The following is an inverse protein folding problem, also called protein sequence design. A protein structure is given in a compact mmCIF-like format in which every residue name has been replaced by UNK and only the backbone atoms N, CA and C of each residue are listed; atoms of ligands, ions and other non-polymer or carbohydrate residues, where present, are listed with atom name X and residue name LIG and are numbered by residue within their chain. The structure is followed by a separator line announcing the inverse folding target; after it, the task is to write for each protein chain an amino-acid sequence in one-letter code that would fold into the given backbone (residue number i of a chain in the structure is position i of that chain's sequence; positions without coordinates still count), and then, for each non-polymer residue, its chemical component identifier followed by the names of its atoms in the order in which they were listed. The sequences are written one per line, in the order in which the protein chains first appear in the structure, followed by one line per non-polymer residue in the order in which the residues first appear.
data_IF_355004478471
#
_entry.id   IF_355004478471
#
_cell.length_a   1.000
_cell.length_b   1.000
_cell.length_c   1.000
_cell.angle_alpha   90.00
_cell.angle_beta   90.00
_cell.angle_gamma   90.00
#
_symmetry.space_group_name_H-M   'P 1'
#
loop_
_entity.id
_entity.type
_entity.pdbx_description
1 polymer ?
#
# COMPACT_ATOMS: atom_id res chain seq x y z
N UNK A 1 14.39 -43.68 -6.54
CA UNK A 1 14.59 -42.15 -6.29
C UNK A 1 13.03 -41.36 -6.18
N UNK A 2 12.82 -41.05 -4.98
CA UNK A 2 11.24 -40.79 -4.25
C UNK A 2 11.16 -39.48 -4.63
N UNK A 3 10.21 -38.94 -5.53
CA UNK A 3 9.69 -37.77 -6.06
C UNK A 3 8.92 -37.05 -5.01
N UNK A 4 9.69 -36.21 -4.01
CA UNK A 4 8.65 -35.20 -3.11
C UNK A 4 7.81 -34.26 -4.04
N UNK A 5 6.92 -35.17 -3.87
CA UNK A 5 5.79 -34.59 -4.51
C UNK A 5 5.31 -33.27 -2.82
N UNK A 6 5.61 -32.06 -2.96
CA UNK A 6 5.26 -30.92 -2.15
C UNK A 6 4.12 -31.13 -2.22
N UNK A 7 3.16 -31.51 -1.32
CA UNK A 7 1.49 -31.19 -1.19
C UNK A 7 1.30 -30.08 -0.63
N UNK A 8 1.19 -29.44 -1.88
CA UNK A 8 0.12 -28.05 -1.18
C UNK A 8 -1.04 -28.09 -0.56
N UNK A 9 -1.05 -28.73 0.69
CA UNK A 9 -2.35 -29.03 1.28
C UNK A 9 -2.83 -27.34 1.92
N UNK A 10 -4.04 -27.54 1.60
CA UNK A 10 -5.07 -26.49 1.73
C UNK A 10 -5.10 -26.12 2.92
N UNK A 11 -4.65 -24.93 3.44
CA UNK A 11 -4.73 -24.52 5.12
C UNK A 11 -6.23 -25.19 6.13
N UNK A 12 -5.64 -25.81 7.09
CA UNK A 12 -6.66 -26.01 8.15
C UNK A 12 -7.45 -24.82 8.16
N UNK A 13 -9.24 -25.42 8.55
CA UNK A 13 -10.22 -24.35 8.60
C UNK A 13 -9.47 -23.56 10.05
N UNK A 14 -9.15 -24.80 10.93
CA UNK A 14 -8.44 -24.23 12.14
C UNK A 14 -7.30 -23.08 12.64
N UNK A 15 -6.13 -23.47 11.39
CA UNK A 15 -5.36 -22.33 11.42
C UNK A 15 -6.01 -21.02 10.51
N UNK A 16 -6.66 -21.09 9.31
CA UNK A 16 -7.32 -19.73 8.92
C UNK A 16 -7.84 -18.79 9.89
N UNK A 17 -9.17 -19.79 10.85
CA UNK A 17 -9.64 -19.06 12.17
C UNK A 17 -8.77 -18.44 13.36
N UNK A 18 -7.13 -19.01 13.20
CA UNK A 18 -6.58 -18.58 14.37
C UNK A 18 -5.95 -17.26 13.73
N UNK A 19 -5.71 -17.14 12.25
CA UNK A 19 -5.32 -15.55 11.61
C UNK A 19 -6.49 -14.79 11.65
N UNK A 20 -7.62 -15.04 11.27
CA UNK A 20 -9.11 -14.01 11.35
C UNK A 20 -8.87 -13.29 12.60
N UNK A 21 -9.02 -14.01 13.65
CA UNK A 21 -9.09 -14.18 15.09
C UNK A 21 -7.63 -12.84 15.89
N UNK A 22 -6.48 -13.71 14.74
CA UNK A 22 -5.01 -12.67 15.14
C UNK A 22 -5.28 -10.83 14.24
N UNK A 23 -6.15 -11.10 13.31
CA UNK A 23 -6.28 -9.51 12.67
C UNK A 23 -6.95 -8.83 13.18
N UNK A 24 -8.32 -9.51 13.26
CA UNK A 24 -9.66 -9.00 14.32
C UNK A 24 -8.95 -8.25 15.63
N UNK A 25 -7.94 -8.85 16.25
CA UNK A 25 -7.52 -8.37 17.48
C UNK A 25 -6.60 -7.42 17.47
N UNK A 26 -6.05 -7.27 16.28
CA UNK A 26 -4.84 -6.13 16.02
C UNK A 26 -6.43 -4.64 15.57
N UNK A 27 -6.95 -5.17 15.06
CA UNK A 27 -7.99 -3.98 14.62
C UNK A 27 -8.56 -3.45 15.73
N UNK A 28 -8.98 -4.04 17.31
CA UNK A 28 -9.46 -3.65 17.83
C UNK A 28 -8.26 -2.58 19.02
N UNK A 29 -7.28 -3.57 18.64
CA UNK A 29 -5.86 -3.12 19.26
C UNK A 29 -5.62 -1.31 18.32
N UNK A 30 -5.59 -0.91 17.50
CA UNK A 30 -5.26 0.07 16.76
C UNK A 30 -7.00 1.35 17.11
N UNK A 31 -7.97 0.88 18.22
CA UNK A 31 -9.50 1.08 18.16
C UNK A 31 -10.07 1.63 17.15
N UNK A 32 -10.14 1.22 15.92
CA UNK A 32 -10.67 0.95 14.70
C UNK A 32 -12.19 0.22 14.78
N UNK A 33 -12.95 0.77 14.56
CA UNK A 33 -14.34 0.45 14.14
C UNK A 33 -14.79 -0.30 12.76
N UNK A 34 -14.86 -1.32 12.72
CA UNK A 34 -15.24 -2.17 11.44
C UNK A 34 -16.05 -1.74 10.83
N UNK A 35 -16.68 -0.71 9.81
CA UNK A 35 -17.62 -0.83 8.99
C UNK A 35 -17.79 -1.43 8.00
N UNK A 36 -18.92 -1.77 7.47
CA UNK A 36 -19.41 -2.35 6.32
C UNK A 36 -18.72 -0.89 5.40
N UNK A 37 -18.46 -1.40 3.59
CA UNK A 37 -18.09 0.23 3.07
C UNK A 37 -18.04 -0.53 1.82
N UNK A 38 -19.46 0.11 0.82
CA UNK A 38 -19.47 0.15 -0.20
C UNK A 38 -18.54 1.28 -0.95
N UNK A 39 -18.28 1.29 -2.34
CA UNK A 39 -17.47 1.85 -3.47
C UNK A 39 -18.51 3.23 -3.68
N UNK A 40 -18.05 3.95 -3.50
CA UNK A 40 -19.05 5.01 -4.30
C UNK A 40 -18.89 4.89 -5.52
N UNK A 41 -20.20 4.82 -6.68
CA UNK A 41 -20.54 4.85 -7.70
C UNK A 41 -20.01 5.84 -8.72
N UNK A 42 -20.82 6.78 -7.64
CA UNK A 42 -20.50 8.43 -8.32
C UNK A 42 -18.71 9.25 -8.37
N UNK A 43 -18.80 9.10 -7.58
CA UNK A 43 -16.85 9.33 -7.43
C UNK A 43 -16.52 7.91 -8.22
N UNK A 44 -16.62 7.01 -8.78
CA UNK A 44 -15.83 6.16 -9.51
C UNK A 44 -16.16 6.47 -10.90
N UNK A 45 -17.46 7.15 -11.28
CA UNK A 45 -17.72 7.38 -12.68
C UNK A 45 -16.93 8.75 -12.99
N UNK A 46 -16.85 9.54 -12.10
CA UNK A 46 -16.13 10.71 -11.90
C UNK A 46 -14.59 10.47 -12.23
N UNK A 47 -14.01 9.53 -11.10
CA UNK A 47 -12.31 9.27 -11.41
C UNK A 47 -12.11 8.84 -12.88
N UNK A 48 -13.00 7.77 -13.32
CA UNK A 48 -13.18 7.64 -14.25
C UNK A 48 -13.54 8.45 -15.94
N UNK A 49 -14.31 9.41 -15.38
CA UNK A 49 -13.86 10.14 -16.75
C UNK A 49 -12.71 11.10 -16.86
N UNK A 50 -12.57 12.01 -15.14
CA UNK A 50 -10.84 12.38 -14.95
C UNK A 50 -9.58 11.48 -16.24
N UNK A 51 -9.59 10.62 -15.92
CA UNK A 51 -8.95 9.55 -16.36
C UNK A 51 -8.77 9.71 -17.55
N UNK A 52 -9.98 9.46 -18.65
CA UNK A 52 -10.22 9.86 -19.91
C UNK A 52 -9.82 11.08 -20.28
N UNK A 53 -10.20 12.30 -19.48
CA UNK A 53 -9.96 13.89 -19.67
C UNK A 53 -8.43 13.92 -19.75
N UNK A 54 -7.66 13.01 -18.62
CA UNK A 54 -5.92 13.10 -18.63
C UNK A 54 -5.43 12.38 -20.41
N UNK A 55 -6.17 11.66 -20.36
CA UNK A 55 -5.89 10.54 -21.66
C UNK A 55 -5.27 9.41 -20.98
N UNK A 56 -5.26 9.04 -20.25
CA UNK A 56 -5.28 7.93 -19.27
C UNK A 56 -5.27 6.67 -20.03
N UNK A 57 -5.20 5.45 -20.35
CA UNK A 57 -5.43 4.41 -20.85
C UNK A 57 -6.65 3.70 -20.05
N UNK A 58 -7.64 3.91 -20.76
CA UNK A 58 -9.12 3.63 -19.71
C UNK A 58 -9.88 2.05 -20.48
N UNK A 59 -9.00 1.69 -21.81
CA UNK A 59 -9.44 0.71 -22.65
C UNK A 59 -8.21 -0.22 -23.18
N UNK A 60 -8.57 -1.64 -23.30
CA UNK A 60 -7.27 -2.14 -23.97
C UNK A 60 -6.23 -2.69 -23.06
N UNK A 61 -5.24 -3.16 -24.06
CA UNK A 61 -4.19 -4.07 -23.18
C UNK A 61 -3.37 -3.09 -21.74
N UNK A 62 -3.44 -1.77 -22.32
CA UNK A 62 -2.80 -0.96 -21.00
C UNK A 62 -3.68 -0.26 -20.38
N UNK A 63 -4.97 -0.68 -20.14
CA UNK A 63 -6.16 0.00 -19.36
C UNK A 63 -5.77 -0.36 -18.12
N UNK A 64 -6.13 1.40 -17.25
CA UNK A 64 -6.25 1.22 -15.49
C UNK A 64 -7.76 0.90 -15.15
N UNK A 65 -8.14 0.82 -16.03
CA UNK A 65 -10.23 0.54 -15.48
C UNK A 65 -10.05 -0.31 -14.50
N UNK A 66 -9.34 -1.74 -14.40
CA UNK A 66 -9.50 -2.78 -13.52
C UNK A 66 -9.29 -2.28 -12.20
N UNK A 67 -7.87 -1.18 -12.15
CA UNK A 67 -7.75 -0.87 -10.76
C UNK A 67 -8.36 0.77 -10.15
N UNK A 68 -9.32 1.20 -10.71
CA UNK A 68 -10.10 2.74 -10.53
C UNK A 68 -10.80 1.95 -9.19
N UNK A 69 -11.00 1.27 -8.89
CA UNK A 69 -11.50 0.67 -7.99
C UNK A 69 -10.89 0.87 -6.54
N UNK A 70 -9.60 0.38 -6.86
CA UNK A 70 -8.30 0.41 -5.94
C UNK A 70 -8.50 1.82 -5.32
N UNK A 71 -8.21 2.83 -6.89
CA UNK A 71 -8.04 4.33 -6.59
C UNK A 71 -9.24 5.46 -5.78
N UNK A 72 -10.57 4.63 -6.08
CA UNK A 72 -11.72 5.30 -5.24
C UNK A 72 -11.87 4.49 -4.12
N UNK A 73 -11.36 3.82 -3.72
CA UNK A 73 -11.51 3.03 -2.01
C UNK A 73 -10.42 3.58 -1.71
N UNK A 74 -9.62 4.37 -1.42
CA UNK A 74 -8.59 4.73 -0.83
C UNK A 74 -9.02 6.44 -0.37
N UNK A 75 -9.83 7.08 -1.25
CA UNK A 75 -9.89 8.33 -0.87
C UNK A 75 -10.76 8.42 0.25
N UNK A 76 -11.61 8.25 0.96
CA UNK A 76 -11.44 8.13 2.76
C UNK A 76 -10.56 8.69 3.41
N UNK A 77 -9.55 7.77 2.96
CA UNK A 77 -7.93 7.99 3.47
C UNK A 77 -8.00 9.71 3.30
N UNK A 78 -8.25 10.60 2.42
CA UNK A 78 -8.03 11.80 2.02
C UNK A 78 -9.38 12.62 2.02
N UNK A 79 -10.52 12.06 3.05
CA UNK A 79 -11.58 12.85 2.89
C UNK A 79 -11.36 14.25 3.48
N UNK A 80 -10.39 14.52 4.24
CA UNK A 80 -10.40 15.92 4.87
C UNK A 80 -9.75 17.13 3.68
N UNK A 81 -8.84 16.32 2.78
CA UNK A 81 -8.47 16.90 1.78
C UNK A 81 -9.48 17.54 1.20
N UNK A 82 -8.66 18.80 0.12
CA UNK A 82 -9.45 19.25 -0.91
C UNK A 82 -9.74 18.36 -2.48
N UNK A 83 -10.88 18.06 -3.32
CA UNK A 83 -11.53 17.51 -3.96
C UNK A 83 -10.64 16.99 -5.17
N UNK A 84 -9.55 18.11 -5.55
CA UNK A 84 -8.57 17.83 -6.34
C UNK A 84 -7.46 16.95 -5.91
N UNK A 85 -7.23 17.22 -4.95
CA UNK A 85 -6.81 16.09 -4.12
C UNK A 85 -6.50 14.70 -3.75
N UNK A 86 -7.96 14.68 -3.81
CA UNK A 86 -8.15 13.32 -3.71
C UNK A 86 -8.75 12.52 -4.88
N UNK A 87 -8.91 13.41 -6.12
CA UNK A 87 -9.08 13.09 -7.15
C UNK A 87 -7.63 12.64 -7.66
N UNK A 88 -6.46 13.37 -7.55
CA UNK A 88 -5.14 12.50 -8.04
C UNK A 88 -4.64 11.80 -6.97
N UNK A 89 -4.96 11.63 -5.68
CA UNK A 89 -5.02 10.19 -5.48
C UNK A 89 -5.33 8.90 -5.67
N UNK A 90 -6.53 9.01 -6.17
CA UNK A 90 -7.37 7.79 -6.61
C UNK A 90 -6.31 7.84 -7.86
N UNK A 91 -6.13 8.33 -8.95
CA UNK A 91 -5.39 8.37 -10.28
C UNK A 91 -4.28 7.64 -9.69
N UNK A 92 -3.71 8.48 -8.74
CA UNK A 92 -2.12 8.02 -8.48
C UNK A 92 -2.10 6.50 -7.83
N UNK A 93 -3.14 6.14 -7.08
CA UNK A 93 -3.35 4.64 -6.54
C UNK A 93 -3.54 3.80 -7.62
N UNK A 94 -4.59 4.14 -8.87
CA UNK A 94 -5.04 3.09 -9.46
C UNK A 94 -3.82 3.03 -10.79
N UNK A 95 -3.12 4.01 -11.37
CA UNK A 95 -1.61 4.14 -12.17
C UNK A 95 -0.73 2.80 -11.15
N UNK A 96 -0.01 3.19 -9.64
CA UNK A 96 0.66 2.33 -9.16
C UNK A 96 0.31 0.87 -9.04
N UNK A 97 -0.85 0.69 -8.85
CA UNK A 97 -1.36 -0.69 -8.70
C UNK A 97 -1.66 -1.47 -10.08
N UNK A 98 -1.50 -0.57 -11.51
CA UNK A 98 -1.64 -1.64 -12.55
C UNK A 98 0.15 -1.79 -13.08
N UNK A 99 0.93 -0.68 -12.12
CA UNK A 99 2.19 -1.00 -12.97
C UNK A 99 2.78 -2.19 -12.01
N UNK A 100 2.36 -2.10 -10.73
CA UNK A 100 3.15 -3.31 -10.05
C UNK A 100 2.53 -4.74 -10.15
N UNK A 101 1.21 -4.55 -10.88
CA UNK A 101 0.63 -5.87 -11.89
C UNK A 101 1.50 -6.18 -12.93
N UNK A 102 1.53 -5.13 -13.51
CA UNK A 102 1.99 -5.32 -14.83
C UNK A 102 3.56 -6.09 -14.95
N UNK A 103 4.42 -5.47 -13.71
CA UNK A 103 5.74 -6.09 -13.27
C UNK A 103 5.45 -7.28 -12.87
N UNK A 104 4.72 -7.77 -11.69
CA UNK A 104 4.49 -8.85 -11.41
C UNK A 104 3.93 -9.85 -12.56
N UNK A 105 3.49 -9.64 -13.61
CA UNK A 105 3.18 -10.50 -14.40
C UNK A 105 4.51 -10.60 -15.45
N UNK A 106 5.18 -9.42 -15.33
CA UNK A 106 6.81 -9.75 -16.58
C UNK A 106 6.22 -9.03 -17.81
N UNK A 107 5.18 -8.20 -17.57
CA UNK A 107 5.11 -7.26 -19.06
C UNK A 107 5.60 -6.06 -19.06
N UNK A 108 6.45 -5.95 -20.08
CA UNK A 108 6.98 -4.54 -20.64
C UNK A 108 8.01 -3.62 -19.70
N UNK A 109 8.76 -4.83 -18.85
CA UNK A 109 9.15 -4.63 -17.98
C UNK A 109 10.82 -3.63 -18.31
N UNK A 110 11.30 -3.70 -19.68
CA UNK A 110 12.11 -2.83 -20.38
C UNK A 110 11.87 -1.15 -20.10
N UNK A 111 10.83 -0.97 -20.11
CA UNK A 111 10.28 0.39 -19.70
C UNK A 111 10.09 0.81 -18.37
N UNK A 112 10.09 -0.44 -17.50
CA UNK A 112 10.61 -0.05 -16.36
C UNK A 112 11.18 0.71 -15.93
N UNK A 113 12.67 -0.46 -16.11
CA UNK A 113 13.64 0.34 -15.93
C UNK A 113 14.75 1.84 -16.37
N UNK A 114 14.04 2.18 -17.28
CA UNK A 114 14.30 3.42 -17.99
C UNK A 114 13.51 4.55 -17.50
N UNK A 115 12.28 4.14 -16.68
CA UNK A 115 11.18 5.06 -16.32
C UNK A 115 11.96 6.42 -15.57
N UNK A 116 13.17 6.04 -14.86
CA UNK A 116 13.68 7.15 -13.72
C UNK A 116 14.76 8.19 -14.44
N UNK A 117 15.07 7.05 -15.40
CA UNK A 117 16.43 8.11 -16.24
C UNK A 117 15.96 8.35 -17.33
N UNK A 118 14.40 8.63 -17.71
CA UNK A 118 13.53 9.20 -18.89
C UNK A 118 12.89 10.22 -18.12
N UNK A 119 12.30 10.35 -16.90
CA UNK A 119 11.54 11.29 -15.90
C UNK A 119 12.41 12.27 -15.82
N UNK A 120 13.57 12.07 -15.54
CA UNK A 120 14.64 12.96 -14.77
C UNK A 120 15.40 14.10 -16.24
N UNK A 121 15.87 13.08 -17.63
CA UNK A 121 15.62 13.62 -18.67
C UNK A 121 14.49 14.59 -19.35
N UNK A 122 13.15 13.96 -18.90
CA UNK A 122 12.01 14.90 -19.36
C UNK A 122 12.07 14.05 -20.66
N UNK A 123 12.17 12.89 -21.00
CA UNK A 123 12.02 11.94 -22.05
C UNK A 123 10.98 11.96 -21.83
N UNK A 124 9.75 10.75 -23.63
CA UNK A 124 8.94 10.21 -23.19
C UNK A 124 9.14 8.87 -22.73
N UNK A 125 8.09 8.47 -21.69
CA UNK A 125 8.03 7.13 -21.15
C UNK A 125 7.97 5.68 -22.14
N UNK A 126 7.19 6.11 -23.23
CA UNK A 126 7.24 5.07 -24.73
C UNK A 126 6.40 3.97 -24.01
N UNK A 127 5.61 3.82 -22.86
CA UNK A 127 4.83 3.09 -22.13
C UNK A 127 3.24 3.91 -22.09
N UNK A 128 2.03 3.76 -22.22
CA UNK A 128 1.30 4.39 -21.87
C UNK A 128 0.92 4.40 -20.52
N UNK A 129 0.91 3.79 -19.63
CA UNK A 129 0.78 3.42 -18.41
C UNK A 129 1.92 4.41 -17.59
N UNK A 130 3.14 4.60 -17.99
CA UNK A 130 3.88 4.89 -17.35
C UNK A 130 3.85 6.02 -17.62
N UNK A 131 3.90 7.13 -19.19
CA UNK A 131 3.16 8.50 -19.15
C UNK A 131 2.12 8.94 -18.56
N UNK A 132 1.02 8.03 -17.93
CA UNK A 132 0.24 8.32 -17.16
C UNK A 132 0.97 8.65 -15.54
N UNK A 133 1.90 8.00 -14.86
CA UNK A 133 2.48 8.13 -14.15
C UNK A 133 3.17 9.49 -14.16
N UNK A 134 4.21 9.52 -15.07
CA UNK A 134 4.95 10.70 -15.08
C UNK A 134 3.94 12.13 -15.47
N UNK A 135 3.19 12.49 -15.76
CA UNK A 135 2.00 13.30 -15.74
C UNK A 135 1.47 13.33 -14.47
N UNK A 136 1.14 12.69 -13.39
CA UNK A 136 0.50 12.29 -11.85
C UNK A 136 1.98 13.07 -11.52
N UNK A 137 2.83 12.85 -11.70
CA UNK A 137 4.02 12.97 -10.14
C UNK A 137 4.74 14.12 -10.76
N UNK A 138 4.88 14.82 -12.40
CA UNK A 138 5.13 16.38 -12.48
C UNK A 138 4.06 17.40 -11.52
N UNK A 139 2.70 16.81 -11.30
CA UNK A 139 1.41 17.93 -10.71
C UNK A 139 1.52 17.80 -8.97
N UNK A 140 2.64 16.80 -8.54
CA UNK A 140 2.94 17.01 -6.79
C UNK A 140 3.51 18.36 -6.32
N UNK A 141 4.03 19.02 -7.13
CA UNK A 141 4.33 20.28 -6.93
C UNK A 141 3.54 21.28 -6.80
N UNK A 142 2.22 20.90 -6.93
CA UNK A 142 0.91 22.05 -7.01
C UNK A 142 0.14 21.68 -5.78
N UNK A 143 0.52 20.53 -5.38
CA UNK A 143 -0.34 20.05 -3.85
C UNK A 143 0.73 20.23 -2.68
N UNK A 144 1.96 20.31 -2.78
CA UNK A 144 2.74 20.45 -1.46
C UNK A 144 3.64 21.59 -1.52
N UNK A 145 4.68 22.01 -0.24
CA UNK A 145 5.93 22.33 -0.69
C UNK A 145 6.76 21.78 -1.19
N UNK A 146 8.04 22.46 -1.74
CA UNK A 146 8.92 21.99 -2.39
C UNK A 146 9.23 20.80 -1.86
N UNK A 147 9.67 20.71 -0.27
CA UNK A 147 10.14 19.83 0.44
C UNK A 147 9.84 18.60 0.57
N UNK A 148 7.96 18.60 0.75
CA UNK A 148 7.60 17.35 0.73
C UNK A 148 6.95 17.03 -0.39
N UNK A 149 7.34 17.72 -1.72
CA UNK A 149 6.94 17.24 -2.79
C UNK A 149 8.11 16.50 -2.94
N UNK A 150 9.76 16.50 -3.13
CA UNK A 150 10.65 15.94 -2.67
C UNK A 150 10.31 14.41 -1.74
N UNK A 151 10.21 14.92 -1.36
CA UNK A 151 9.77 13.06 -0.90
C UNK A 151 9.23 12.35 -1.45
N UNK A 152 7.63 12.79 -2.10
CA UNK A 152 7.11 12.34 -2.67
C UNK A 152 7.55 11.52 -3.94
N UNK A 153 8.34 12.54 -4.67
CA UNK A 153 9.06 12.16 -5.78
C UNK A 153 10.03 11.11 -5.49
N UNK A 154 10.58 11.14 -4.40
CA UNK A 154 11.56 10.37 -4.05
C UNK A 154 11.09 8.84 -3.95
N UNK A 155 10.10 8.86 -3.40
CA UNK A 155 9.07 7.77 -2.63
C UNK A 155 8.73 7.17 -4.49
N UNK A 156 8.17 7.68 -5.16
CA UNK A 156 7.87 7.26 -6.33
C UNK A 156 8.79 6.59 -7.23
N UNK A 157 10.00 7.06 -7.65
CA UNK A 157 10.97 6.60 -8.23
C UNK A 157 11.49 5.76 -7.41
N UNK A 158 11.57 5.64 -5.97
CA UNK A 158 12.24 4.29 -5.94
C UNK A 158 11.15 3.10 -5.80
N UNK A 159 9.74 3.15 -5.83
CA UNK A 159 8.64 2.44 -6.31
C UNK A 159 9.27 1.55 -7.80
N UNK A 160 9.24 2.40 -8.29
CA UNK A 160 9.74 1.92 -9.92
C UNK A 160 10.85 1.25 -10.25
N UNK A 161 11.82 1.75 -8.96
CA UNK A 161 13.02 0.92 -8.50
C UNK A 161 12.63 -0.50 -8.27
N UNK A 162 11.85 -0.21 -6.93
CA UNK A 162 11.88 -1.17 -6.42
C UNK A 162 10.89 -3.03 -7.05
N UNK A 163 10.33 -2.03 -8.28
CA UNK A 163 9.89 -2.83 -9.18
C UNK A 163 10.44 -3.85 -10.23
N UNK A 164 11.43 -3.14 -10.01
CA UNK A 164 13.03 -3.72 -11.31
C UNK A 164 13.40 -4.57 -10.37
N UNK A 165 14.19 -4.43 -9.30
CA UNK A 165 14.42 -5.03 -8.27
C UNK A 165 13.62 -6.46 -7.64
N UNK A 166 12.36 -6.46 -7.63
CA UNK A 166 11.93 -7.73 -7.25
C UNK A 166 11.74 -8.75 -8.81
N UNK A 167 11.78 -8.29 -10.19
CA UNK A 167 11.61 -8.56 -11.30
C UNK A 167 13.24 -9.27 -11.12
N UNK A 168 14.75 -8.59 -10.92
CA UNK A 168 15.33 -9.41 -10.59
C UNK A 168 15.70 -10.37 -9.70
N UNK A 169 15.29 -10.25 -8.48
CA UNK A 169 15.28 -11.25 -7.02
C UNK A 169 14.04 -12.04 -7.19
N UNK A 170 13.59 -12.47 -8.19
CA UNK A 170 12.04 -13.37 -7.66
C UNK A 170 12.52 -14.91 -7.49
N UNK A 171 13.97 -15.20 -8.09
CA UNK A 171 14.02 -16.64 -7.58
C UNK A 171 15.05 -16.30 -6.07
N UNK A 172 15.89 -15.31 -5.83
CA UNK A 172 16.81 -14.81 -5.13
C UNK A 172 16.58 -15.71 -3.74
N UNK A 173 17.47 -16.32 -3.01
CA UNK A 173 17.17 -17.15 -1.74
C UNK A 173 17.49 -15.38 -0.47
N UNK A 174 16.54 -15.60 0.31
CA UNK A 174 16.70 -14.56 1.11
C UNK A 174 18.13 -14.75 2.42
N UNK A 175 18.89 -14.40 2.23
CA UNK A 175 20.08 -14.54 3.70
C UNK A 175 19.67 -14.43 4.80
N UNK A 176 19.53 -14.90 6.05
CA UNK A 176 19.27 -14.97 7.02
C UNK A 176 20.73 -13.72 8.10
N UNK A 177 21.79 -13.77 7.21
CA UNK A 177 22.06 -13.24 7.38
C UNK A 177 21.99 -11.69 6.76
N UNK A 178 20.80 -11.13 6.57
CA UNK A 178 20.90 -9.68 5.87
C UNK A 178 19.04 -10.00 6.86
N UNK A 179 18.83 -9.22 8.10
CA UNK A 179 17.61 -9.05 8.51
C UNK A 179 17.17 -7.81 8.58
N UNK A 180 17.65 -6.62 7.90
CA UNK A 180 17.22 -5.68 7.24
C UNK A 180 16.29 -5.42 5.88
N UNK A 181 16.87 -6.39 4.92
CA UNK A 181 16.61 -6.95 3.67
C UNK A 181 15.11 -6.40 3.24
N UNK A 182 14.39 -7.61 4.30
CA UNK A 182 12.79 -7.55 3.82
C UNK A 182 12.10 -5.95 4.19
N UNK A 183 12.41 -5.53 5.15
CA UNK A 183 12.23 -3.88 5.72
C UNK A 183 12.44 -3.34 4.74
N UNK A 184 13.62 -3.04 4.51
CA UNK A 184 14.49 -1.96 3.07
C UNK A 184 13.38 -2.61 1.83
N UNK A 185 13.72 -4.05 1.35
CA UNK A 185 12.56 -3.84 0.24
C UNK A 185 11.32 -3.75 0.28
N UNK A 186 10.48 -3.37 1.19
CA UNK A 186 9.19 -3.50 1.55
C UNK A 186 8.94 -2.13 1.77
N UNK A 187 10.08 -1.18 2.27
CA UNK A 187 9.64 0.46 2.10
C UNK A 187 9.92 0.76 0.75
N UNK A 188 10.78 0.15 0.04
CA UNK A 188 10.53 0.73 -1.48
C UNK A 188 9.46 0.37 -2.03
N UNK A 189 9.02 -0.51 -2.53
CA UNK A 189 7.71 -0.94 -2.84
C UNK A 189 6.08 -0.31 -2.25
N UNK A 190 6.79 -0.30 -1.27
CA UNK A 190 4.93 0.31 -0.29
C UNK A 190 4.73 1.63 -0.50
N UNK A 191 5.72 2.71 -1.15
CA UNK A 191 5.30 3.53 -1.24
C UNK A 191 5.11 4.36 0.19
N UNK A 192 5.55 4.46 1.41
CA UNK A 192 4.86 4.80 2.27
C UNK A 192 5.10 6.15 2.36
N UNK A 193 6.02 6.59 1.92
CA UNK A 193 6.22 8.11 1.95
C UNK A 193 5.36 8.96 1.21
N UNK A 194 4.88 8.57 0.23
CA UNK A 194 4.13 9.28 -1.06
C UNK A 194 2.64 8.73 -0.69
N UNK A 195 2.18 8.38 0.06
CA UNK A 195 0.83 8.17 1.32
C UNK A 195 0.51 8.89 2.16
N UNK A 196 2.07 8.80 3.12
CA UNK A 196 2.14 9.16 4.22
C UNK A 196 2.12 10.69 4.37
N UNK A 197 2.64 11.29 3.23
CA UNK A 197 3.37 12.84 3.22
C UNK A 197 1.97 13.45 2.93
N UNK A 198 1.33 12.95 1.51
CA UNK A 198 -0.09 13.49 1.03
C UNK A 198 -0.88 13.41 2.64
N UNK A 199 -0.89 12.55 2.92
CA UNK A 199 -2.21 13.00 3.68
C UNK A 199 -2.21 14.12 4.69
N UNK A 200 -0.93 14.73 5.00
CA UNK A 200 -1.15 16.45 5.49
C UNK A 200 -0.92 17.19 4.88
N UNK A 201 -2.33 18.51 5.16
CA UNK A 201 -2.54 19.31 4.23
C UNK A 201 -1.09 19.92 4.27
N UNK A 202 -1.19 20.82 2.67
CA UNK A 202 -0.16 21.49 2.09
C UNK A 202 0.15 22.78 3.13
N UNK A 203 -0.79 23.98 3.51
CA UNK A 203 -0.67 24.49 5.08
C UNK A 203 -0.47 24.23 6.03
N UNK A 204 0.11 22.59 6.85
CA UNK A 204 0.19 22.33 7.53
C UNK A 204 1.95 22.37 8.29
N UNK A 205 2.71 22.80 8.72
CA UNK A 205 4.32 23.16 8.74
C UNK A 205 4.96 21.77 8.93
N UNK A 206 5.63 21.17 8.20
CA UNK A 206 6.23 20.03 8.37
C UNK A 206 6.82 19.55 9.37
N UNK A 207 7.32 20.60 10.78
CA UNK A 207 7.76 20.41 11.83
C UNK A 207 7.19 20.09 12.68
N UNK A 208 5.71 20.01 12.31
CA UNK A 208 4.78 19.33 13.05
C UNK A 208 4.20 17.81 13.26
N UNK A 209 4.21 17.80 12.12
CA UNK A 209 4.36 16.01 11.65
C UNK A 209 5.57 15.23 11.57
N UNK A 210 6.82 15.58 11.06
CA UNK A 210 7.83 14.94 10.08
C UNK A 210 8.20 14.11 11.45
N UNK A 211 8.43 13.94 12.59
CA UNK A 211 8.65 12.84 13.64
C UNK A 211 7.79 12.08 13.61
N UNK A 212 6.47 11.99 13.22
CA UNK A 212 5.71 10.86 13.48
C UNK A 212 5.46 10.11 12.06
N UNK A 213 6.26 10.96 10.57
CA UNK A 213 6.43 9.90 9.62
C UNK A 213 7.41 8.59 9.40
N UNK A 214 8.39 8.38 9.84
CA UNK A 214 9.10 6.98 10.24
C UNK A 214 8.21 5.88 10.91
N UNK A 215 7.11 6.38 11.61
CA UNK A 215 6.30 5.45 12.54
C UNK A 215 5.05 5.13 11.40
N UNK A 216 4.75 6.41 10.42
CA UNK A 216 3.83 6.37 9.59
C UNK A 216 3.81 5.22 8.54
N UNK A 217 5.33 5.59 8.28
CA UNK A 217 5.65 4.25 7.14
C UNK A 217 5.47 3.44 7.38
N UNK A 218 5.93 2.81 9.03
CA UNK A 218 5.80 1.05 9.91
C UNK A 218 3.93 0.75 9.28
N UNK A 219 3.02 1.69 9.94
CA UNK A 219 2.05 1.75 9.96
C UNK A 219 1.12 1.43 8.41
N UNK A 220 1.57 2.40 7.55
CA UNK A 220 0.97 1.98 5.81
C UNK A 220 1.22 0.72 5.49
N UNK A 221 2.57 0.35 5.56
CA UNK A 221 3.09 -0.97 4.94
C UNK A 221 2.64 -2.32 5.92
N UNK A 222 2.66 -2.15 7.01
CA UNK A 222 2.28 -3.28 8.01
C UNK A 222 1.01 -3.14 7.86
N UNK A 223 -0.10 -2.43 8.21
CA UNK A 223 -1.36 -2.11 7.80
C UNK A 223 -1.98 -3.60 6.80
N UNK A 224 -1.35 -3.18 5.79
CA UNK A 224 -1.33 -3.50 4.35
C UNK A 224 -1.13 -5.06 4.57
N UNK A 225 0.05 -5.17 4.94
CA UNK A 225 0.20 -6.44 5.11
C UNK A 225 -0.31 -7.83 6.17
N UNK A 226 -0.89 -7.44 7.01
CA UNK A 226 -1.45 -7.40 7.84
C UNK A 226 -2.53 -7.98 7.55
N UNK A 227 -3.56 -7.09 7.20
CA UNK A 227 -4.83 -6.99 6.63
C UNK A 227 -4.99 -8.08 5.18
N UNK A 228 -3.69 -7.91 4.34
CA UNK A 228 -3.47 -8.85 2.94
C UNK A 228 -3.39 -10.68 3.23
N UNK A 229 -2.75 -10.99 4.69
CA UNK A 229 -2.21 -11.89 5.07
C UNK A 229 -3.28 -13.32 4.82
N UNK A 230 -4.48 -12.90 5.14
CA UNK A 230 -5.29 -13.80 5.72
C UNK A 230 -6.00 -14.40 3.94
N UNK A 231 -6.06 -13.25 2.72
CA UNK A 231 -5.94 -13.60 1.43
C UNK A 231 -4.91 -14.37 1.00
N UNK A 232 -3.57 -13.61 1.71
CA UNK A 232 -2.53 -14.33 0.93
C UNK A 232 -1.92 -15.99 1.41
N UNK A 233 -2.28 -16.20 2.64
CA UNK A 233 -2.20 -17.36 2.97
C UNK A 233 -2.86 -18.84 2.27
N UNK A 234 -4.75 -18.10 2.08
CA UNK A 234 -5.41 -19.06 1.29
C UNK A 234 -5.09 -19.23 -0.69
N UNK A 235 -4.61 -17.83 -0.88
CA UNK A 235 -3.76 -17.93 -2.10
C UNK A 235 -2.77 -19.24 -2.18
N UNK A 236 -1.74 -19.39 -1.34
CA UNK A 236 -0.78 -19.90 -1.08
C UNK A 236 0.78 -18.74 -1.10
N UNK A 237 0.82 -18.16 -1.18
CA UNK A 237 1.69 -17.26 -1.16
C UNK A 237 2.82 -17.15 -0.57
N UNK A 238 3.93 -16.94 -1.10
CA UNK A 238 4.53 -16.94 -0.34
C UNK A 238 6.30 -16.09 -0.51
N UNK A 239 5.92 -15.01 -1.43
CA UNK A 239 6.73 -14.10 -1.78
C UNK A 239 6.56 -13.10 -0.93
N UNK A 240 5.19 -12.47 -0.30
CA UNK A 240 4.83 -11.90 0.60
C UNK A 240 5.92 -11.31 1.79
N UNK A 241 5.61 -10.28 2.09
CA UNK A 241 6.60 -9.42 3.00
C UNK A 241 6.62 -10.45 4.27
N UNK A 242 5.61 -10.71 4.98
CA UNK A 242 5.80 -11.53 6.13
C UNK A 242 6.32 -12.88 5.93
N UNK A 243 6.31 -13.74 4.94
CA UNK A 243 7.05 -14.70 4.56
C UNK A 243 8.46 -14.86 4.27
N UNK A 244 9.03 -13.40 3.71
CA UNK A 244 10.14 -12.61 3.87
C UNK A 244 11.00 -12.78 5.29
N UNK A 245 9.79 -12.53 5.85
CA UNK A 245 10.19 -11.73 7.46
C UNK A 245 10.71 -13.18 8.25
N UNK A 246 9.76 -14.23 7.92
CA UNK A 246 9.34 -15.92 8.63
C UNK A 246 11.09 -16.42 8.30
N UNK A 247 11.42 -16.09 7.57
CA UNK A 247 12.57 -16.92 6.83
C UNK A 247 13.87 -16.06 7.09
N UNK A 248 13.76 -14.73 6.33
CA UNK A 248 15.38 -13.86 7.27
C UNK A 248 15.23 -14.27 8.96
N UNK A 249 14.44 -14.91 9.88
CA UNK A 249 14.41 -14.59 11.29
C UNK A 249 14.92 -16.25 11.73
N UNK A 250 14.25 -17.00 10.31
CA UNK A 250 14.18 -18.26 11.13
C UNK A 250 13.09 -18.38 11.71
N UNK A 251 11.80 -17.92 12.02
CA UNK A 251 10.63 -17.75 12.86
C UNK A 251 9.38 -18.62 11.63
N UNK A 252 8.29 -18.84 12.48
CA UNK A 252 7.53 -19.41 11.86
C UNK A 252 6.43 -17.87 11.13
N UNK A 253 5.73 -18.10 10.33
CA UNK A 253 4.39 -16.86 9.54
C UNK A 253 3.79 -16.12 10.62
N UNK A 254 2.93 -17.45 11.64
CA UNK A 254 2.72 -16.88 12.81
C UNK A 254 2.96 -16.09 14.06
N UNK A 255 4.66 -16.41 14.03
CA UNK A 255 5.36 -15.42 15.03
C UNK A 255 5.95 -14.23 14.41
N UNK A 256 5.82 -14.52 12.62
CA UNK A 256 6.28 -13.18 12.55
C UNK A 256 4.92 -12.09 12.05
N UNK A 257 3.72 -12.69 12.26
CA UNK A 257 2.37 -11.88 12.13
C UNK A 257 2.67 -11.59 13.65
N UNK A 258 2.50 -11.77 14.46
CA UNK A 258 2.68 -11.99 15.78
C UNK A 258 3.20 -10.46 15.97
N UNK A 259 4.72 -10.46 15.81
CA UNK A 259 5.65 -9.41 15.83
C UNK A 259 5.22 -7.87 15.32
N UNK A 260 4.96 -8.31 13.60
CA UNK A 260 4.35 -7.33 12.84
C UNK A 260 3.31 -6.47 13.39
N UNK A 261 2.30 -7.30 14.07
CA UNK A 261 0.91 -6.86 15.02
C UNK A 261 1.58 -5.97 16.18
N UNK A 262 2.65 -6.13 16.42
CA UNK A 262 3.02 -5.57 17.76
C UNK A 262 3.70 -4.00 17.57
N UNK A 263 4.50 -4.38 16.35
CA UNK A 263 5.13 -3.26 15.94
C UNK A 263 4.29 -2.12 15.33
N UNK A 264 3.35 -2.98 14.39
CA UNK A 264 2.49 -1.78 13.84
C UNK A 264 1.76 -1.10 15.03
N UNK A 265 0.71 -1.98 16.16
CA UNK A 265 -0.18 -1.69 17.38
C UNK A 265 1.04 0.00 17.88
N UNK A 266 2.31 -0.74 18.35
CA UNK A 266 3.23 0.90 18.70
C UNK A 266 3.42 1.61 18.17
N UNK A 267 3.86 1.53 16.74
CA UNK A 267 3.99 2.52 15.74
C UNK A 267 2.81 3.73 15.77
N UNK A 268 1.25 3.22 15.85
CA UNK A 268 0.25 3.52 15.88
C UNK A 268 0.66 4.60 16.93
N UNK A 269 0.24 3.57 18.26
CA UNK A 269 0.42 5.07 19.57
C UNK A 269 1.17 6.07 19.73
N UNK A 270 2.25 5.66 18.96
CA UNK A 270 3.33 6.52 19.26
C UNK A 270 3.12 8.12 18.33
N UNK A 271 2.16 7.41 17.28
CA UNK A 271 1.98 8.66 16.74
C UNK A 271 0.98 9.28 16.82
N UNK A 272 -0.14 9.06 17.54
CA UNK A 272 -1.23 9.54 18.34
C UNK A 272 -0.36 10.59 19.48
N UNK A 273 0.61 10.00 20.80
CA UNK A 273 1.11 10.59 21.36
C UNK A 273 2.34 11.77 20.75
N UNK A 274 2.69 11.69 19.48
CA UNK A 274 3.81 12.47 18.81
C UNK A 274 3.24 14.05 18.49
N UNK A 275 1.30 13.10 17.62
CA UNK A 275 1.04 14.82 17.06
C UNK A 275 -0.14 15.27 18.33
N UNK A 276 -0.20 14.89 19.35
CA UNK A 276 -1.21 15.35 20.02
C UNK A 276 -0.75 16.70 20.49
N UNK A 277 0.35 17.43 20.64
CA UNK A 277 0.63 19.10 20.87
C UNK A 277 -0.01 19.92 20.14
N UNK A 278 -0.38 19.07 18.46
CA UNK A 278 -1.07 19.53 17.54
C UNK A 278 -2.22 18.98 17.25
N UNK A 279 -3.46 19.73 17.40
CA UNK A 279 -4.83 18.97 17.02
C UNK A 279 -5.11 18.85 15.25
N UNK A 280 -4.80 19.90 14.66
CA UNK A 280 -4.73 19.65 13.13
C UNK A 280 -4.08 18.59 13.03
N UNK A 281 -2.85 18.06 12.86
CA UNK A 281 -2.08 16.81 12.59
C UNK A 281 -2.34 15.94 13.26
N UNK A 282 -2.99 15.82 14.32
CA UNK A 282 -3.53 14.50 15.00
C UNK A 282 -5.14 14.09 14.01
N UNK A 283 -5.47 15.00 13.92
CA UNK A 283 -6.71 14.96 13.72
C UNK A 283 -6.62 14.62 11.85
N UNK A 284 -5.93 14.98 11.23
CA UNK A 284 -5.56 14.54 9.94
C UNK A 284 -4.81 13.12 9.60
N UNK A 285 -3.92 12.50 10.88
CA UNK A 285 -3.56 11.08 11.28
C UNK A 285 -4.81 10.08 11.62
N UNK A 286 -5.56 10.80 12.70
CA UNK A 286 -6.81 9.97 12.42
C UNK A 286 -7.65 9.43 10.97
N UNK A 287 -7.99 10.69 10.51
CA UNK A 287 -8.94 10.78 9.75
C UNK A 287 -8.54 10.30 8.98
N UNK A 288 -7.08 9.80 8.46
CA UNK A 288 -6.14 9.18 7.41
C UNK A 288 -6.32 7.60 7.51
N UNK A 289 -5.76 7.38 9.24
CA UNK A 289 -5.97 5.66 9.41
C UNK A 289 -7.08 4.98 9.67
N UNK A 290 -8.15 5.80 10.15
CA UNK A 290 -9.83 5.63 9.89
C UNK A 290 -10.08 5.15 8.05
N UNK A 291 -9.61 5.96 7.20
CA UNK A 291 -10.02 5.89 5.85
C UNK A 291 -9.12 4.98 5.12
N UNK A 292 -7.86 4.74 5.61
CA UNK A 292 -6.94 3.59 5.32
C UNK A 292 -7.89 2.12 5.68
N UNK A 293 -8.36 2.11 7.12
CA UNK A 293 -8.76 0.53 7.45
C UNK A 293 -10.20 0.65 6.17
N UNK A 294 -10.99 2.05 5.37
CA UNK A 294 -11.90 1.53 5.17
C UNK A 294 -11.91 1.32 3.55
N UNK A 295 -10.60 1.87 3.18
CA UNK A 295 -10.05 1.23 1.62
C UNK A 295 -9.74 -0.21 1.69
N UNK A 296 -9.34 -1.06 2.96
CA UNK A 296 -9.47 -2.82 2.77
C UNK A 296 -10.75 -3.12 3.11
N UNK A 297 -11.35 -2.53 3.83
CA UNK A 297 -13.16 -3.01 4.21
C UNK A 297 -13.71 -2.86 2.84
N UNK A 298 -13.72 -2.18 1.77
CA UNK A 298 -14.15 -1.77 0.65
C UNK A 298 -13.61 -2.52 -0.48
N UNK A 299 -13.00 -3.08 -0.82
CA UNK A 299 -12.24 -3.88 -1.52
C UNK A 299 -12.59 -5.70 -0.86
N UNK A 300 -13.47 -6.29 -2.04
CA UNK A 300 -13.73 -7.50 -1.61
C UNK A 300 -12.34 -8.49 -1.78
N UNK A 301 -11.07 -8.24 -2.15
CA UNK A 301 -10.29 -9.00 -2.24
C UNK A 301 -8.97 -9.35 -0.76
N UNK A 302 -9.91 -8.14 -0.04
CA UNK A 302 -9.29 -8.12 1.47
C UNK A 302 -10.34 -9.31 2.20
N UNK A 303 -11.52 -9.42 1.56
CA UNK A 303 -11.85 -10.66 2.35
C UNK A 303 -12.38 -10.13 4.27
N UNK A 304 -12.76 -8.64 4.28
CA UNK A 304 -12.29 -8.21 5.82
C UNK A 304 -14.11 -8.48 6.26
N UNK A 305 -15.09 -8.92 5.51
CA UNK A 305 -16.26 -9.40 6.10
C UNK A 305 -16.30 -10.90 6.74
N UNK A 306 -15.06 -11.60 6.48
CA UNK A 306 -14.70 -13.02 7.25
C UNK A 306 -14.22 -12.76 8.31
N UNK A 307 -12.88 -12.32 8.34
CA UNK A 307 -12.03 -11.58 9.31
C UNK A 307 -13.08 -10.93 10.24
N UNK A 308 -13.48 -10.02 10.35
CA UNK A 308 -14.40 -9.56 11.36
C UNK A 308 -15.79 -10.38 11.48
N UNK A 309 -16.51 -11.30 10.98
CA UNK A 309 -17.17 -12.36 11.10
C UNK A 309 -16.63 -13.26 12.79
N UNK A 310 -15.48 -13.14 12.72
CA UNK A 310 -14.62 -13.68 14.09
C UNK A 310 -15.21 -12.80 15.43
N UNK A 311 -15.17 -11.53 15.16
CA UNK A 311 -15.54 -10.47 16.38
C UNK A 311 -16.50 -10.59 16.77
N UNK A 312 -18.07 -11.19 16.23
CA UNK A 312 -19.44 -11.14 16.58
C UNK A 312 -19.33 -12.49 17.28
N UNK A 313 -18.73 -13.20 17.25
CA UNK A 313 -18.29 -14.31 17.91
C UNK A 313 -18.23 -14.35 19.60
N UNK A 314 -18.12 -13.18 20.08
CA UNK A 314 -18.01 -13.19 21.60
C UNK A 314 -18.68 -12.30 22.74
#
# INVERSE_FOLDING_TARGET
MSTNTLSTSTPNDSHLASIRQTIANFLRRCGSQYTDVEIDKEYYCECCQEAINRGFPMDGKYSIRAYMEVGVAIAPSYAHLPDHAKMWMCLFTAVVARIDDMVLQGEDITHVYHFNERFVNCQSQGHPILNALDVILREITCFHSPLVSNFITVAVLNFVSANCLESETKDMQISPKAPFYPEYSRVLSGIPDAFGFFAFPSMLPIKEYIQCIPDLRIVINHVNDILSYYKEEIEGDTTNYLSLMAASRTSTKQDALREMIEKTVQAHHNILECLRPCSEAYDTYVHFFEGYIKFHAALERYRMKEIMAEMSSY
#
